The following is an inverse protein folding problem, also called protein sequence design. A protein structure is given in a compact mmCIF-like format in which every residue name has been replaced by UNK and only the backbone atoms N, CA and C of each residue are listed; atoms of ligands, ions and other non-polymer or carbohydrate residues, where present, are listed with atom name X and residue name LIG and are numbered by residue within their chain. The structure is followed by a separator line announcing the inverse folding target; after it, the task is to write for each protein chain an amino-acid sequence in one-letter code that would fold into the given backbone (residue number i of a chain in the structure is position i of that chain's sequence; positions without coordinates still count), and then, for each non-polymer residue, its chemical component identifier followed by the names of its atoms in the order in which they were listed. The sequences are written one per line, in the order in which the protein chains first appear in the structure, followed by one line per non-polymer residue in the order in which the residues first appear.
data_IF_513198066497
#
_entry.id   IF_513198066497
#
_cell.length_a   1.000
_cell.length_b   1.000
_cell.length_c   1.000
_cell.angle_alpha   90.00
_cell.angle_beta   90.00
_cell.angle_gamma   90.00
#
_symmetry.space_group_name_H-M   'P 1'
#
loop_
_entity.id
_entity.type
_entity.pdbx_description
1 polymer ?
#
# COMPACT_ATOMS: atom_id res chain seq x y z
N UNK A 1 -12.76 -13.68 3.76
CA UNK A 1 -11.63 -13.25 5.03
C UNK A 1 -10.58 -12.99 3.82
N UNK A 2 -10.71 -11.29 3.66
CA UNK A 2 -9.50 -11.29 2.99
C UNK A 2 -8.32 -11.32 3.34
N UNK A 3 -7.53 -11.94 2.73
CA UNK A 3 -5.97 -11.91 2.90
C UNK A 3 -5.05 -10.91 3.71
N UNK A 4 -5.37 -9.67 2.71
CA UNK A 4 -4.69 -8.22 3.27
C UNK A 4 -4.79 -7.94 4.31
N UNK A 5 -6.61 -8.01 5.52
CA UNK A 5 -6.83 -7.38 6.75
C UNK A 5 -5.42 -8.95 7.77
N UNK A 6 -4.87 -9.08 7.24
CA UNK A 6 -3.61 -10.13 8.47
C UNK A 6 -2.30 -9.57 8.10
N UNK A 7 -1.82 -9.04 6.75
CA UNK A 7 -0.90 -7.81 6.94
C UNK A 7 -0.52 -7.17 7.89
N UNK A 8 0.82 -6.93 8.21
CA UNK A 8 1.02 -5.86 8.96
C UNK A 8 1.12 -4.66 8.07
N UNK A 9 0.37 -3.14 9.04
CA UNK A 9 0.32 -1.79 8.02
C UNK A 9 1.89 -1.84 7.08
N UNK A 10 2.93 -2.01 7.91
CA UNK A 10 4.47 -1.78 7.09
C UNK A 10 4.13 -2.92 5.88
N UNK A 11 3.97 -4.35 6.04
CA UNK A 11 3.64 -5.02 4.66
C UNK A 11 2.77 -4.66 3.62
N UNK A 12 1.55 -4.30 3.97
CA UNK A 12 0.94 -3.53 3.21
C UNK A 12 0.89 -2.81 2.18
N UNK A 13 2.00 -2.07 3.09
CA UNK A 13 2.38 -0.16 2.40
C UNK A 13 3.19 -0.81 0.80
N UNK A 14 4.68 -1.63 1.95
CA UNK A 14 5.90 -2.25 0.89
C UNK A 14 5.24 -2.96 -0.47
N UNK A 15 4.25 -3.59 -0.10
CA UNK A 15 3.75 -4.64 -1.52
C UNK A 15 3.32 -3.39 -2.14
N UNK A 16 2.02 -2.30 -1.83
CA UNK A 16 1.68 -1.35 -2.63
C UNK A 16 2.76 -0.40 -2.91
N UNK A 17 3.95 -0.07 -2.82
CA UNK A 17 4.44 0.25 -3.46
C UNK A 17 5.36 -0.37 -4.30
N UNK A 18 5.48 -1.57 -4.01
CA UNK A 18 6.62 -2.63 -5.29
C UNK A 18 5.25 -2.65 -6.68
N UNK A 19 4.54 -2.99 -5.95
CA UNK A 19 3.03 -3.05 -6.86
C UNK A 19 3.01 -2.06 -8.24
N UNK A 20 2.75 -1.07 -7.89
CA UNK A 20 2.84 0.71 -8.10
C UNK A 20 4.26 0.77 -8.72
N UNK A 21 5.29 0.33 -8.54
CA UNK A 21 6.23 0.47 -9.24
C UNK A 21 7.33 -0.38 -10.56
N UNK A 22 6.17 -1.52 -9.83
CA UNK A 22 6.30 -2.88 -11.43
C UNK A 22 5.05 -2.52 -12.29
N UNK A 23 4.35 -1.58 -12.05
CA UNK A 23 2.89 -1.33 -12.82
C UNK A 23 2.09 -2.42 -13.03
N UNK A 24 1.95 -2.93 -12.02
CA UNK A 24 0.85 -4.47 -11.84
C UNK A 24 -0.01 -4.33 -11.81
N UNK A 25 -1.21 -5.22 -12.57
CA UNK A 25 -2.66 -5.39 -12.58
C UNK A 25 -3.30 -3.75 -11.96
N UNK A 26 -3.71 -3.01 -12.25
CA UNK A 26 -4.44 -2.28 -11.67
C UNK A 26 -6.22 -2.63 -10.65
N UNK A 27 -6.52 -3.86 -11.00
CA UNK A 27 -7.38 -4.48 -9.76
C UNK A 27 -6.64 -4.91 -8.49
N UNK A 28 -5.62 -5.79 -8.51
CA UNK A 28 -4.81 -6.13 -7.91
C UNK A 28 -4.54 -4.81 -6.82
N UNK A 29 -3.54 -3.93 -7.33
CA UNK A 29 -3.81 -2.47 -6.70
C UNK A 29 -3.98 -2.01 -6.14
N UNK A 30 -5.54 -1.60 -6.51
CA UNK A 30 -7.02 -1.38 -6.32
C UNK A 30 -7.62 -2.01 -4.57
N UNK A 31 -7.04 -3.25 -4.62
CA UNK A 31 -7.49 -3.82 -3.02
C UNK A 31 -6.63 -3.54 -2.28
N UNK A 32 -4.97 -2.96 -2.16
CA UNK A 32 -4.38 -2.75 -1.61
C UNK A 32 -4.58 -1.36 -0.95
N UNK A 33 -5.11 -0.14 -1.99
CA UNK A 33 -5.61 0.76 -1.46
C UNK A 33 -6.71 1.01 -0.58
N UNK A 34 -7.99 -0.41 -1.18
CA UNK A 34 -8.99 -0.04 -0.06
C UNK A 34 -8.31 -0.23 1.03
N UNK A 35 -7.83 -1.41 1.28
CA UNK A 35 -7.38 -2.04 2.71
C UNK A 35 -6.52 -0.42 3.70
N UNK A 36 -5.68 0.42 2.91
CA UNK A 36 -5.24 1.59 3.49
C UNK A 36 -5.85 2.47 3.74
N UNK A 37 -7.12 2.84 3.15
CA UNK A 37 -7.96 3.36 2.97
C UNK A 37 -8.18 2.91 4.28
N UNK A 38 -8.86 1.55 4.33
CA UNK A 38 -10.11 1.25 5.61
C UNK A 38 -9.12 1.39 6.75
N UNK A 39 -7.61 1.05 7.04
CA UNK A 39 -6.59 1.43 8.14
C UNK A 39 -6.91 2.64 8.60
N UNK A 40 -6.60 3.59 7.37
CA UNK A 40 -6.77 5.21 8.13
C UNK A 40 -5.10 5.30 8.14
N UNK A 41 -4.14 4.46 6.90
CA UNK A 41 -2.65 4.88 6.68
C UNK A 41 -2.30 5.88 6.07
N UNK A 42 -2.13 7.14 6.29
CA UNK A 42 -1.57 8.16 5.49
C UNK A 42 0.02 7.44 4.75
N UNK A 43 -0.57 7.52 3.55
CA UNK A 43 1.09 7.19 2.59
C UNK A 43 1.36 8.50 2.43
N UNK A 44 2.09 9.39 2.53
CA UNK A 44 3.20 10.42 2.12
C UNK A 44 4.44 10.26 1.28
N UNK A 45 4.05 10.68 -0.03
CA UNK A 45 4.69 10.00 -0.43
C UNK A 45 5.23 11.51 -0.76
N UNK A 46 6.98 11.34 -1.02
CA UNK A 46 8.28 12.51 -1.04
C UNK A 46 8.64 12.33 -2.38
N UNK A 47 8.69 13.76 -2.96
CA UNK A 47 9.26 14.13 -4.27
C UNK A 47 10.00 13.18 -5.14
N UNK A 48 11.05 12.98 -3.59
CA UNK A 48 12.13 12.11 -4.12
C UNK A 48 11.80 10.78 -5.17
N UNK A 49 10.60 10.16 -4.71
CA UNK A 49 10.34 8.76 -5.77
C UNK A 49 10.62 7.82 -4.15
N UNK A 50 10.87 8.21 -3.02
CA UNK A 50 10.99 7.13 -2.07
C UNK A 50 9.35 7.43 -1.17
N UNK A 51 9.33 6.20 -0.93
CA UNK A 51 7.69 6.30 -0.29
C UNK A 51 8.47 5.99 1.19
N UNK A 52 7.71 6.42 2.12
CA UNK A 52 8.12 6.24 4.10
C UNK A 52 6.70 6.48 4.12
N UNK A 53 6.29 5.98 5.78
CA UNK A 53 5.12 6.06 6.26
C UNK A 53 5.25 6.37 7.73
N UNK A 54 4.85 7.29 8.50
CA UNK A 54 4.53 7.57 9.90
C UNK A 54 3.75 6.84 10.93
N UNK A 55 4.02 6.81 11.57
CA UNK A 55 3.49 5.77 12.79
C UNK A 55 2.15 6.77 13.99
#
# INVERSE_FOLDING_TARGET
MTILKQLSNQFLIHVYIEAMALKLDSSFISLFEEEIKRRNLSLIRFETGEWTYEI
#
